data_IF_604199894124
#
_entry.id   IF_604199894124
#
_cell.length_a   1.000
_cell.length_b   1.000
_cell.length_c   1.000
_cell.angle_alpha   90.00
_cell.angle_beta   90.00
_cell.angle_gamma   90.00
#
_symmetry.space_group_name_H-M   'P 1'
#
loop_
_entity.id
_entity.type
_entity.pdbx_description
1 polymer ?
#
# COMPACT_ATOMS: atom_id res chain seq x y z
N UNK A 1 3.80 -6.86 25.23
CA UNK A 1 4.04 -7.53 23.32
C UNK A 1 3.15 -6.52 22.58
N UNK A 2 2.07 -6.28 22.90
CA UNK A 2 1.13 -5.80 21.44
C UNK A 2 2.28 -4.08 20.86
N UNK A 3 2.78 -3.60 21.83
CA UNK A 3 3.92 -2.33 21.52
C UNK A 3 4.77 -2.43 20.11
N UNK A 4 5.20 -3.53 20.09
CA UNK A 4 6.06 -4.19 19.13
C UNK A 4 5.52 -4.19 17.76
N UNK A 5 4.61 -4.84 17.58
CA UNK A 5 3.80 -5.24 16.36
C UNK A 5 3.26 -3.71 16.13
N UNK A 6 2.87 -3.21 16.80
CA UNK A 6 2.37 -1.53 16.07
C UNK A 6 3.39 -0.76 15.63
N UNK A 7 4.55 -0.72 16.20
CA UNK A 7 5.48 0.36 15.22
C UNK A 7 5.98 -0.91 14.55
N UNK A 8 6.05 -1.77 14.20
CA UNK A 8 6.64 -2.39 13.21
C UNK A 8 5.95 -2.60 11.60
N UNK A 9 4.47 -2.72 12.25
CA UNK A 9 3.01 -1.97 11.05
C UNK A 9 3.35 -0.98 10.60
N UNK A 10 3.71 0.19 11.11
CA UNK A 10 3.77 1.49 10.55
C UNK A 10 4.79 2.08 10.19
N UNK A 11 6.34 1.14 10.52
CA UNK A 11 7.53 1.69 9.75
C UNK A 11 7.17 0.76 8.53
N UNK A 12 6.39 -0.14 8.48
CA UNK A 12 6.43 -1.20 7.40
C UNK A 12 5.19 -0.58 6.40
N UNK A 13 3.83 0.02 6.67
CA UNK A 13 3.94 1.12 6.26
C UNK A 13 4.16 2.44 5.46
N UNK A 14 5.37 2.94 5.90
CA UNK A 14 5.84 4.04 5.88
C UNK A 14 7.01 3.96 4.90
N UNK A 15 7.48 2.62 5.08
CA UNK A 15 8.51 2.18 3.71
C UNK A 15 7.38 1.66 2.52
N UNK A 16 6.38 1.01 2.41
CA UNK A 16 5.67 0.56 1.22
C UNK A 16 5.19 2.34 0.82
N UNK A 17 4.58 3.00 1.59
CA UNK A 17 4.38 4.48 0.84
C UNK A 17 5.59 5.26 -0.09
N UNK A 18 6.39 5.07 1.18
CA UNK A 18 7.96 6.00 0.09
C UNK A 18 8.64 5.08 -1.04
N UNK A 19 8.39 3.69 -1.32
CA UNK A 19 8.92 2.87 -1.80
C UNK A 19 8.31 3.11 -3.38
N UNK A 20 6.49 2.88 -3.17
CA UNK A 20 5.73 3.39 -4.28
C UNK A 20 5.70 4.73 -4.63
N UNK A 21 6.00 5.92 -4.15
CA UNK A 21 6.47 6.94 -4.39
C UNK A 21 7.73 7.22 -5.34
N UNK A 22 8.95 7.48 -4.85
CA UNK A 22 10.36 6.36 -5.51
C UNK A 22 9.58 5.64 -6.67
N UNK A 23 9.15 4.25 -6.56
CA UNK A 23 9.56 4.20 -8.27
C UNK A 23 8.19 4.61 -9.14
N UNK A 24 7.27 5.31 -8.56
CA UNK A 24 6.40 6.23 -9.39
C UNK A 24 7.27 7.60 -9.91
N UNK A 25 8.40 8.09 -9.72
CA UNK A 25 9.10 9.14 -9.78
C UNK A 25 9.93 8.58 -11.11
N UNK A 26 10.45 7.17 -10.61
CA UNK A 26 11.28 6.66 -11.53
C UNK A 26 10.40 5.87 -12.90
N UNK A 27 9.13 5.38 -12.77
CA UNK A 27 8.63 5.11 -14.29
C UNK A 27 8.09 6.22 -14.69
N UNK A 28 7.98 7.50 -13.90
CA UNK A 28 7.72 8.94 -15.12
C UNK A 28 8.96 9.37 -15.85
N UNK A 29 10.15 8.88 -15.31
CA UNK A 29 11.29 9.37 -16.62
C UNK A 29 11.34 8.48 -17.45
N UNK A 30 10.57 6.84 -17.10
CA UNK A 30 10.92 5.82 -18.39
C UNK A 30 9.90 6.30 -19.42
N UNK A 31 10.80 5.79 -20.65
CA UNK A 31 9.66 6.14 -22.05
C UNK A 31 9.04 5.02 -22.18
N UNK A 32 7.92 4.69 -22.32
CA UNK A 32 7.25 3.64 -21.63
C UNK A 32 7.26 2.98 -23.48
N UNK A 33 7.27 3.67 -25.21
CA UNK A 33 7.32 3.23 -26.13
C UNK A 33 8.76 2.57 -25.63
N UNK A 34 9.58 3.45 -25.82
CA UNK A 34 11.46 2.79 -25.81
C UNK A 34 11.48 1.59 -24.75
N UNK A 35 11.29 2.06 -23.12
CA UNK A 35 11.78 1.26 -22.49
C UNK A 35 10.79 -0.04 -21.97
N UNK A 36 9.75 -0.07 -23.15
CA UNK A 36 8.49 -1.24 -22.54
C UNK A 36 8.70 -2.04 -21.21
N UNK A 37 9.64 -2.93 -21.68
CA UNK A 37 9.98 -3.97 -20.58
C UNK A 37 10.27 -3.56 -19.02
N UNK A 38 10.76 -2.63 -18.90
CA UNK A 38 11.15 -1.42 -18.02
C UNK A 38 9.82 -0.86 -17.05
N UNK A 39 9.35 -0.69 -18.17
CA UNK A 39 8.11 0.23 -17.71
C UNK A 39 7.20 -0.49 -17.17
N UNK A 40 7.17 -1.92 -17.72
CA UNK A 40 5.67 -2.73 -17.32
C UNK A 40 6.24 -3.78 -16.43
N UNK A 41 7.72 -3.90 -15.32
CA UNK A 41 8.25 -4.21 -14.88
C UNK A 41 7.95 -3.02 -13.32
N UNK A 42 8.05 -1.80 -13.58
CA UNK A 42 8.12 -0.84 -12.67
C UNK A 42 6.54 -1.04 -12.20
N UNK A 43 5.52 -1.02 -13.38
CA UNK A 43 4.24 -0.89 -13.02
C UNK A 43 3.41 -1.96 -12.28
N UNK A 44 4.28 -2.92 -12.36
CA UNK A 44 3.52 -4.62 -11.96
C UNK A 44 4.32 -4.40 -10.20
N UNK A 45 5.70 -4.22 -10.06
CA UNK A 45 5.70 -3.51 -9.08
C UNK A 45 5.27 -2.97 -8.08
N UNK A 46 4.53 -1.91 -8.74
CA UNK A 46 3.85 -0.34 -8.16
C UNK A 46 3.04 -1.29 -7.30
N UNK A 47 2.25 -1.84 -8.44
CA UNK A 47 0.82 -2.59 -7.81
C UNK A 47 0.62 -3.46 -7.18
N UNK A 48 1.89 -4.48 -7.06
CA UNK A 48 2.03 -5.33 -5.83
C UNK A 48 2.04 -4.56 -4.41
N UNK A 49 3.14 -3.52 -4.44
CA UNK A 49 3.11 -2.95 -3.09
C UNK A 49 1.84 -2.23 -2.65
N UNK A 50 1.02 -1.57 -3.84
CA UNK A 50 -0.15 -0.89 -3.65
C UNK A 50 -1.10 -1.76 -2.94
N UNK A 51 -1.11 -3.16 -3.70
CA UNK A 51 -1.96 -3.84 -3.29
C UNK A 51 -2.04 -4.34 -1.78
N UNK A 52 -0.34 -4.60 -1.05
CA UNK A 52 0.09 -4.85 0.03
C UNK A 52 -0.65 -3.73 1.10
N UNK A 53 -0.44 -2.37 0.76
CA UNK A 53 -0.86 -1.47 0.85
C UNK A 53 -2.29 -1.18 1.90
N UNK A 54 -2.94 -1.93 0.14
CA UNK A 54 -4.49 -1.70 0.74
C UNK A 54 -5.43 -3.20 1.57
N UNK A 55 -4.48 -3.96 1.36
CA UNK A 55 -4.90 -5.11 2.28
C UNK A 55 -4.38 -4.80 3.77
N UNK A 56 -3.39 -3.94 4.25
CA UNK A 56 -2.87 -4.03 5.44
C UNK A 56 -3.76 -2.56 6.22
N UNK A 57 -4.39 -1.67 5.17
CA UNK A 57 -5.19 -0.65 5.45
C UNK A 57 -6.63 -1.18 5.73
N UNK A 58 -7.29 -1.97 5.04
CA UNK A 58 -8.37 -2.52 4.84
C UNK A 58 -8.08 -3.41 6.26
N UNK A 59 -7.35 -4.41 6.83
CA UNK A 59 -7.55 -4.78 7.80
C UNK A 59 -7.24 -3.85 9.10
N UNK A 60 -6.94 -3.33 9.00
CA UNK A 60 -6.88 -1.63 9.95
C UNK A 60 -8.39 -1.02 10.05
N UNK A 61 -8.82 -0.64 9.14
CA UNK A 61 -10.29 -0.14 9.33
C UNK A 61 -10.92 -1.45 9.56
N UNK A 62 -11.18 -2.59 9.31
CA UNK A 62 -11.80 -3.54 9.98
C UNK A 62 -11.58 -4.14 11.45
N UNK A 63 -10.35 -3.96 11.81
CA UNK A 63 -10.44 -3.82 13.28
C UNK A 63 -10.88 -2.49 13.89
N UNK A 64 -10.62 -1.67 13.73
CA UNK A 64 -11.35 -0.09 13.75
C UNK A 64 -12.53 -0.30 14.12
N UNK A 65 -13.49 -0.49 12.88
CA UNK A 65 -14.94 -0.60 12.99
C UNK A 65 -15.39 -1.41 13.75
N UNK A 66 -14.70 -2.71 14.05
CA UNK A 66 -15.52 -3.78 15.37
C UNK A 66 -15.16 -3.39 16.86
N UNK A 67 -14.11 -2.19 17.19
CA UNK A 67 -14.07 -1.57 18.28
C UNK A 67 -14.67 -0.18 18.20
N UNK A 68 -15.58 0.40 16.93
CA UNK A 68 -16.89 1.48 17.30
C UNK A 68 -17.50 0.43 17.34
N UNK A 69 -18.73 0.31 18.04
CA UNK A 69 -19.83 -0.30 17.77
C UNK A 69 -20.63 0.62 17.17
N UNK A 70 -20.86 0.61 15.41
CA UNK A 70 -21.59 1.53 14.70
C UNK A 70 -22.41 0.12 13.65
N UNK A 71 -23.53 -0.42 14.62
CA UNK A 71 -24.65 -1.10 13.54
C UNK A 71 -25.71 -0.27 12.92
N UNK A 72 -25.64 -0.14 12.00
CA UNK A 72 -26.18 0.44 10.54
C UNK A 72 -25.37 1.09 9.76
N UNK A 73 -25.31 0.43 7.91
CA UNK A 73 -27.19 0.73 7.53
C UNK A 73 -27.19 -0.85 6.72
N UNK A 74 -27.85 -1.15 7.41
CA UNK A 74 -29.10 -2.54 5.75
C UNK A 74 -29.67 -1.04 5.18
N UNK A 75 -29.67 -0.76 4.02
CA UNK A 75 -30.66 -0.22 3.21
C UNK A 75 -30.27 -0.93 1.66
#
# INVERSE_FOLDING_TARGET
MSFVVLQKDEEQESWMRAEIQDMKQELSAVNMMEEFARYTRLERKINKITDKLKTHVKAWIAQSLHSSGCPGITM
#
